data_IF_642040897674
#
_entry.id   IF_642040897674
#
_cell.length_a   1.000
_cell.length_b   1.000
_cell.length_c   1.000
_cell.angle_alpha   90.00
_cell.angle_beta   90.00
_cell.angle_gamma   90.00
#
_symmetry.space_group_name_H-M   'P 1'
#
loop_
_entity.id
_entity.type
_entity.pdbx_description
1 polymer ?
#
# COMPACT_ATOMS: atom_id res chain seq x y z
N UNK A 1 -1.32 -15.95 0.08
CA UNK A 1 -1.64 -16.62 -0.87
C UNK A 1 -2.78 -15.64 -2.15
N UNK A 2 -2.84 -15.19 -3.26
CA UNK A 2 -3.34 -14.60 -3.76
C UNK A 2 -4.58 -15.09 -5.10
N UNK A 3 -5.55 -14.97 -5.77
CA UNK A 3 -6.26 -15.86 -6.07
C UNK A 3 -5.69 -15.45 -8.01
N UNK A 4 -5.61 -16.82 -8.56
CA UNK A 4 -5.26 -17.31 -9.72
C UNK A 4 -6.00 -18.29 -10.74
N UNK A 5 -7.13 -17.68 -11.22
CA UNK A 5 -7.80 -18.18 -11.66
C UNK A 5 -7.91 -18.42 -13.44
N UNK A 6 -6.50 -17.96 -13.98
CA UNK A 6 -6.43 -18.24 -15.18
C UNK A 6 -5.12 -19.26 -15.57
N UNK A 7 -5.51 -20.61 -15.70
CA UNK A 7 -4.74 -21.54 -16.26
C UNK A 7 -3.36 -21.66 -17.24
N UNK A 8 -4.20 -20.85 -18.13
CA UNK A 8 -3.16 -19.90 -19.20
C UNK A 8 -1.77 -19.14 -18.85
N UNK A 9 -2.27 -18.19 -17.47
CA UNK A 9 -1.16 -17.82 -17.11
C UNK A 9 0.29 -18.26 -16.96
N UNK A 10 0.28 -19.98 -16.39
CA UNK A 10 0.85 -20.46 -15.54
C UNK A 10 2.01 -20.88 -16.99
N UNK A 11 1.40 -21.58 -17.83
CA UNK A 11 2.34 -21.99 -19.15
C UNK A 11 3.20 -20.76 -19.99
N UNK A 12 2.55 -19.45 -20.10
CA UNK A 12 2.85 -18.46 -20.68
C UNK A 12 3.53 -17.14 -20.16
N UNK A 13 3.14 -17.18 -18.78
CA UNK A 13 4.02 -16.04 -18.04
C UNK A 13 4.95 -16.70 -16.80
N UNK A 14 4.87 -18.22 -16.43
CA UNK A 14 5.75 -18.94 -15.40
C UNK A 14 5.49 -18.44 -14.52
N UNK A 15 3.89 -18.20 -14.23
CA UNK A 15 2.96 -18.24 -12.27
C UNK A 15 3.23 -19.37 -11.63
N UNK A 16 4.08 -19.86 -10.79
CA UNK A 16 4.40 -21.15 -10.08
C UNK A 16 2.81 -21.78 -9.96
N UNK A 17 2.43 -22.92 -10.32
CA UNK A 17 0.92 -23.69 -9.72
C UNK A 17 0.81 -23.36 -8.60
N UNK A 18 1.90 -23.50 -7.83
CA UNK A 18 1.88 -24.28 -6.13
C UNK A 18 0.98 -22.70 -5.04
N UNK A 19 1.33 -21.61 -6.20
CA UNK A 19 0.62 -20.34 -6.23
C UNK A 19 -0.70 -19.88 -6.12
N UNK A 20 -1.31 -20.92 -7.25
CA UNK A 20 -2.14 -20.15 -7.66
C UNK A 20 -3.68 -21.08 -6.89
N UNK A 21 -4.51 -20.57 -6.95
CA UNK A 21 -5.89 -20.83 -5.88
C UNK A 21 -7.20 -20.85 -6.90
N UNK A 22 -7.89 -21.59 -6.55
CA UNK A 22 -9.32 -21.45 -7.19
C UNK A 22 -9.84 -20.40 -6.89
N UNK A 23 -10.42 -19.59 -7.66
CA UNK A 23 -11.74 -18.36 -6.94
C UNK A 23 -12.70 -18.54 -5.69
N UNK A 24 -13.46 -19.98 -6.06
CA UNK A 24 -14.32 -20.21 -5.04
C UNK A 24 -13.51 -20.77 -3.91
N UNK A 25 -12.40 -21.20 -3.56
CA UNK A 25 -11.42 -21.61 -2.45
C UNK A 25 -11.02 -20.12 -1.79
N UNK A 26 -11.13 -19.56 -2.58
CA UNK A 26 -10.53 -17.89 -1.92
C UNK A 26 -11.46 -17.08 -1.45
N UNK A 27 -12.32 -17.14 -2.11
CA UNK A 27 -13.63 -16.60 -1.69
C UNK A 27 -14.16 -17.27 -0.01
N UNK A 28 -14.39 -18.53 -0.22
CA UNK A 28 -14.59 -19.51 1.27
C UNK A 28 -13.57 -19.22 2.20
N UNK A 29 -12.07 -19.37 1.65
CA UNK A 29 -11.49 -18.68 2.83
C UNK A 29 -11.24 -17.19 3.68
N UNK A 30 -11.55 -16.52 2.32
CA UNK A 30 -11.92 -14.88 3.19
C UNK A 30 -13.08 -14.79 3.95
N UNK A 31 -14.15 -15.67 3.80
CA UNK A 31 -15.20 -15.63 4.79
C UNK A 31 -15.48 -15.80 6.21
N UNK A 32 -14.44 -17.46 5.69
CA UNK A 32 -14.15 -18.29 7.18
C UNK A 32 -13.46 -17.36 8.19
N UNK A 33 -12.40 -16.09 7.42
CA UNK A 33 -11.34 -15.64 8.18
C UNK A 33 -12.38 -14.24 8.91
N UNK A 34 -13.15 -13.69 7.82
CA UNK A 34 -13.84 -12.41 8.09
C UNK A 34 -14.73 -13.10 9.58
N UNK A 35 -15.53 -14.35 9.61
CA UNK A 35 -16.40 -14.99 10.60
C UNK A 35 -15.70 -15.19 12.23
N UNK A 36 -14.09 -15.48 11.68
CA UNK A 36 -13.18 -15.62 12.96
C UNK A 36 -12.49 -14.27 13.55
N UNK A 37 -12.55 -13.20 12.57
CA UNK A 37 -12.37 -11.93 13.43
C UNK A 37 -12.86 -10.85 13.36
N UNK A 38 -14.09 -10.92 13.35
CA UNK A 38 -15.37 -10.61 13.41
C UNK A 38 -15.78 -9.97 14.69
N UNK A 39 -15.01 -10.23 15.94
CA UNK A 39 -14.94 -9.77 17.32
C UNK A 39 -13.78 -9.13 17.59
N UNK A 40 -12.71 -8.97 16.79
CA UNK A 40 -11.36 -8.56 16.73
C UNK A 40 -11.18 -7.04 16.13
N UNK A 41 -9.60 -6.60 16.75
CA UNK A 41 -9.61 -5.23 15.94
C UNK A 41 -9.10 -5.92 14.52
N UNK A 42 -9.17 -7.15 14.04
CA UNK A 42 -7.95 -7.18 12.58
C UNK A 42 -8.95 -7.28 11.36
N UNK A 43 -9.06 -6.30 10.37
CA UNK A 43 -10.27 -6.00 9.68
C UNK A 43 -9.69 -7.77 7.85
N UNK A 44 -10.18 -7.81 6.97
CA UNK A 44 -9.78 -8.92 6.24
C UNK A 44 -10.20 -8.08 4.92
N UNK A 45 -9.06 -8.65 4.11
CA UNK A 45 -9.24 -7.76 2.52
C UNK A 45 -9.00 -8.90 1.84
N UNK A 46 -8.96 -8.70 -0.13
CA UNK A 46 -8.74 -9.31 -1.06
C UNK A 46 -7.71 -9.19 -1.36
N UNK A 47 -6.94 -10.02 -1.64
CA UNK A 47 -5.25 -9.94 -2.50
C UNK A 47 -5.21 -10.26 -3.77
N UNK A 48 -4.96 -9.50 -4.56
CA UNK A 48 -4.80 -10.08 -6.41
C UNK A 48 -3.52 -10.14 -6.33
N UNK A 49 -2.82 -11.29 -7.35
CA UNK A 49 -1.10 -10.96 -7.54
C UNK A 49 -1.00 -9.85 -8.72
N UNK A 50 -1.91 -10.20 -9.34
CA UNK A 50 -1.94 -8.80 -10.97
C UNK A 50 -2.56 -8.65 -11.92
N UNK A 51 -2.73 -7.91 -12.81
CA UNK A 51 -4.45 -7.57 -13.96
C UNK A 51 -4.61 -9.14 -14.41
N UNK A 52 -2.97 -9.89 -15.13
CA UNK A 52 -3.07 -11.01 -15.38
C UNK A 52 -3.20 -12.19 -14.93
N UNK A 53 -3.75 -12.63 -13.58
CA UNK A 53 -3.75 -13.64 -12.85
C UNK A 53 -4.92 -14.54 -12.77
N UNK A 54 -6.33 -12.94 -13.00
CA UNK A 54 -7.64 -13.32 -13.15
C UNK A 54 -7.85 -13.00 -14.44
N UNK A 55 -9.59 -13.88 -14.52
CA UNK A 55 -9.90 -14.35 -15.50
C UNK A 55 -11.26 -12.45 -15.78
N UNK A 56 -11.79 -12.28 -16.31
CA UNK A 56 -12.60 -10.95 -16.47
C UNK A 56 -13.89 -11.94 -15.61
N UNK A 57 -14.26 -13.13 -15.98
CA UNK A 57 -15.57 -13.37 -15.04
C UNK A 57 -14.85 -13.22 -13.85
N UNK A 58 -13.87 -13.58 -12.95
CA UNK A 58 -13.22 -13.38 -11.93
C UNK A 58 -12.92 -12.27 -11.29
N UNK A 59 -12.66 -11.31 -12.31
CA UNK A 59 -12.99 -9.78 -11.96
C UNK A 59 -14.59 -9.62 -11.19
N UNK A 60 -15.22 -10.29 -12.30
CA UNK A 60 -16.46 -9.45 -11.79
C UNK A 60 -17.08 -10.02 -10.60
N UNK A 61 -17.01 -11.73 -10.32
CA UNK A 61 -17.03 -12.12 -9.13
C UNK A 61 -16.48 -11.81 -8.02
N UNK A 62 -14.94 -11.12 -7.39
CA UNK A 62 -14.41 -10.45 -6.72
C UNK A 62 -15.23 -9.46 -6.34
N UNK A 63 -14.95 -8.79 -7.68
CA UNK A 63 -15.79 -7.69 -7.10
C UNK A 63 -16.76 -7.38 -6.51
N UNK A 64 -17.75 -8.21 -7.41
CA UNK A 64 -19.29 -8.39 -6.33
C UNK A 64 -19.29 -8.77 -4.88
N UNK A 65 -18.14 -9.53 -4.59
CA UNK A 65 -18.27 -10.20 -3.41
C UNK A 65 -17.69 -9.36 -2.52
N UNK A 66 -16.32 -8.63 -2.37
CA UNK A 66 -15.78 -7.02 -2.30
C UNK A 66 -17.39 -5.99 -1.93
N UNK A 67 -17.75 -5.82 -2.77
CA UNK A 67 -18.83 -4.80 -2.80
C UNK A 67 -20.07 -5.18 -1.85
N UNK A 68 -20.44 -6.00 -2.15
CA UNK A 68 -21.69 -6.84 -0.99
C UNK A 68 -21.20 -6.69 0.97
N UNK A 69 -19.63 -6.84 0.65
CA UNK A 69 -19.43 -7.15 2.22
C UNK A 69 -18.47 -5.79 2.62
N UNK A 70 -18.21 -4.78 2.20
CA UNK A 70 -17.76 -3.55 2.39
C UNK A 70 -16.33 -4.18 2.76
N UNK A 71 -15.67 -4.46 1.62
CA UNK A 71 -13.95 -4.99 1.85
C UNK A 71 -13.16 -4.45 0.92
N UNK A 72 -12.36 -3.86 1.16
CA UNK A 72 -10.85 -3.60 0.56
C UNK A 72 -10.65 -4.45 -0.26
N UNK A 73 -10.12 -4.24 -1.75
CA UNK A 73 -9.11 -5.46 -2.40
C UNK A 73 -7.70 -4.24 -3.08
N UNK A 74 -6.35 -5.06 -2.36
CA UNK A 74 -5.00 -5.34 -3.07
C UNK A 74 -4.80 -5.62 -4.14
N UNK A 75 -4.16 -4.82 -4.94
CA UNK A 75 -4.07 -5.86 -5.98
C UNK A 75 -2.28 -4.97 -6.44
N UNK A 76 -1.07 -6.08 -6.99
CA UNK A 76 -0.06 -5.40 -7.81
C UNK A 76 -0.69 -5.08 -9.03
N UNK A 77 0.40 -3.33 -9.28
CA UNK A 77 -0.04 -2.76 -10.44
C UNK A 77 1.03 -2.56 -11.07
N UNK A 78 1.22 -2.71 -12.49
CA UNK A 78 2.63 -1.93 -13.16
C UNK A 78 3.78 -1.84 -12.04
N UNK A 79 4.17 -2.54 -11.37
CA UNK A 79 5.66 -2.84 -10.61
C UNK A 79 6.46 -2.58 -11.53
N UNK A 80 6.00 -3.56 -12.79
CA UNK A 80 7.38 -3.85 -13.89
C UNK A 80 6.26 -3.83 -15.04
N UNK A 81 6.97 -3.32 -15.93
CA UNK A 81 6.51 -3.18 -17.97
C UNK A 81 5.70 -4.56 -18.48
N UNK A 82 5.69 -5.71 -17.31
CA UNK A 82 5.19 -6.80 -17.76
C UNK A 82 4.01 -6.73 -17.88
N UNK A 83 3.46 -6.34 -16.75
CA UNK A 83 1.62 -5.88 -16.44
C UNK A 83 0.83 -5.67 -17.95
N UNK A 84 1.57 -4.66 -18.73
CA UNK A 84 0.79 -4.13 -19.85
C UNK A 84 1.40 -5.18 -21.23
N UNK A 85 1.99 -5.51 -21.06
CA UNK A 85 2.69 -6.22 -22.05
C UNK A 85 1.65 -7.64 -21.92
N UNK A 86 1.20 -8.08 -21.07
CA UNK A 86 0.88 -9.12 -20.70
C UNK A 86 -0.56 -8.66 -21.08
N UNK A 87 -1.47 -7.63 -20.30
CA UNK A 87 -2.69 -6.95 -20.58
C UNK A 87 -2.78 -6.63 -22.11
N UNK A 88 -1.97 -6.26 -23.20
CA UNK A 88 -1.80 -5.47 -24.81
C UNK A 88 -1.50 -7.10 -25.15
N UNK A 89 -1.35 -7.93 -25.23
CA UNK A 89 -1.26 -8.81 -25.58
C UNK A 89 -2.89 -10.33 -25.53
N UNK A 90 -2.98 -10.09 -24.42
CA UNK A 90 -4.25 -10.54 -23.96
C UNK A 90 -5.75 -9.87 -24.49
N UNK A 91 -5.77 -8.21 -24.05
CA UNK A 91 -6.78 -7.67 -24.64
C UNK A 91 -6.83 -6.45 -25.88
N UNK A 92 -5.63 -6.21 -25.64
CA UNK A 92 -5.38 -5.09 -26.84
C UNK A 92 -5.43 -3.67 -25.92
N UNK A 93 -5.30 -3.24 -24.83
CA UNK A 93 -5.36 -2.68 -23.70
C UNK A 93 -4.14 -2.64 -22.65
N UNK A 94 -4.04 -1.30 -22.10
CA UNK A 94 -2.98 -1.74 -21.03
C UNK A 94 -3.31 -1.99 -19.88
N UNK A 95 -2.77 -2.32 -18.72
CA UNK A 95 -3.20 -2.92 -17.56
C UNK A 95 -4.10 -2.01 -16.94
N UNK A 96 -4.13 -0.99 -16.94
CA UNK A 96 -4.94 0.29 -15.87
C UNK A 96 -6.33 -0.15 -16.92
N UNK A 97 -6.28 0.12 -18.81
CA UNK A 97 -7.54 0.33 -19.40
C UNK A 97 -8.11 -1.26 -19.18
N UNK A 98 -7.33 -2.11 -19.39
CA UNK A 98 -7.99 -3.50 -19.06
C UNK A 98 -8.89 -3.90 -17.93
N UNK A 99 -8.03 -3.24 -16.86
CA UNK A 99 -9.24 -3.35 -15.68
C UNK A 99 -10.04 -2.00 -15.33
N UNK A 100 -9.89 -1.38 -16.35
CA UNK A 100 -11.46 -0.14 -16.61
C UNK A 100 -12.37 -0.72 -16.72
N UNK A 101 -12.22 -1.11 -18.14
CA UNK A 101 -12.97 -2.16 -19.00
C UNK A 101 -13.79 -3.71 -18.25
N UNK A 102 -13.18 -3.48 -18.02
CA UNK A 102 -13.98 -4.65 -16.54
C UNK A 102 -14.42 -4.26 -15.36
N UNK A 103 -14.51 -2.69 -15.09
CA UNK A 103 -14.93 -2.24 -14.12
C UNK A 103 -14.57 -2.82 -13.12
N UNK A 104 -13.30 -3.18 -12.88
CA UNK A 104 -12.33 -3.41 -11.88
C UNK A 104 -11.77 -2.59 -11.10
N UNK A 105 -12.57 -1.32 -11.20
CA UNK A 105 -11.30 0.17 -10.39
C UNK A 105 -12.66 1.04 -9.28
N UNK A 106 -12.33 0.91 -8.42
CA UNK A 106 -13.58 1.42 -7.80
C UNK A 106 -12.28 1.98 -6.32
N UNK A 107 -12.86 2.78 -5.59
CA UNK A 107 -12.57 3.28 -4.21
C UNK A 107 -11.92 2.50 -3.36
N UNK A 108 -12.35 1.07 -3.12
CA UNK A 108 -12.16 0.39 -2.47
C UNK A 108 -10.74 -0.18 -2.53
N UNK A 109 -10.42 0.22 -4.23
CA UNK A 109 -8.98 -0.88 -4.45
C UNK A 109 -7.98 0.17 -3.78
N UNK A 110 -6.94 -0.49 -4.09
CA UNK A 110 -5.56 -0.06 -3.09
C UNK A 110 -4.69 -1.07 -4.55
N UNK A 111 -4.04 -0.08 -5.23
CA UNK A 111 -3.09 -0.68 -6.69
C UNK A 111 -1.58 -0.38 -5.73
N UNK A 112 -0.84 -1.60 -6.09
CA UNK A 112 0.21 -1.70 -5.32
C UNK A 112 1.35 -1.53 -5.84
N UNK A 113 2.37 -0.50 -6.18
CA UNK A 113 3.64 0.04 -6.84
C UNK A 113 3.09 0.75 -7.24
N UNK A 114 2.69 0.64 -8.48
CA UNK A 114 2.45 1.68 -10.06
C UNK A 114 3.46 2.47 -10.64
N UNK A 115 4.85 1.96 -10.38
CA UNK A 115 6.10 2.20 -10.93
C UNK A 115 5.68 2.96 -12.43
N UNK A 116 5.65 2.07 -13.48
CA UNK A 116 5.14 2.26 -14.73
C UNK A 116 4.16 3.02 -15.05
N UNK A 117 3.07 3.44 -14.65
CA UNK A 117 1.97 4.30 -14.26
C UNK A 117 2.13 5.40 -15.10
N UNK A 118 1.54 5.31 -16.07
CA UNK A 118 1.54 6.70 -16.77
C UNK A 118 0.63 7.95 -16.75
N UNK A 119 0.57 8.74 -17.68
CA UNK A 119 -0.60 10.26 -17.36
C UNK A 119 -1.87 9.47 -17.66
N UNK A 120 -2.16 8.42 -18.22
CA UNK A 120 -3.61 7.91 -18.96
C UNK A 120 -4.07 7.94 -17.66
N UNK A 121 -3.32 6.50 -17.16
CA UNK A 121 -3.32 5.59 -16.01
C UNK A 121 -3.78 6.13 -14.69
N UNK A 122 -2.99 7.42 -14.65
CA UNK A 122 -2.83 8.32 -13.29
C UNK A 122 -4.38 9.01 -12.84
N UNK A 123 -4.70 9.29 -14.10
CA UNK A 123 -5.34 9.55 -14.80
C UNK A 123 -7.40 8.68 -14.49
N UNK A 124 -6.90 8.08 -14.74
CA UNK A 124 -8.25 6.67 -14.89
C UNK A 124 -8.28 6.52 -13.13
N UNK A 125 -7.07 6.69 -12.42
CA UNK A 125 -7.43 5.99 -11.18
C UNK A 125 -7.80 7.23 -10.38
N UNK A 126 -7.39 8.58 -10.35
CA UNK A 126 -8.15 9.18 -9.78
C UNK A 126 -9.35 9.34 -10.13
N UNK A 127 -9.82 9.39 -11.24
CA UNK A 127 -11.58 8.92 -12.02
C UNK A 127 -12.16 8.48 -10.78
N UNK A 128 -11.77 6.97 -10.95
CA UNK A 128 -12.28 5.75 -10.32
C UNK A 128 -11.82 6.14 -8.33
N UNK A 129 -11.15 6.78 -8.23
CA UNK A 129 -11.02 6.87 -6.95
C UNK A 129 -10.23 5.53 -6.11
N UNK A 130 -9.18 5.28 -6.86
CA UNK A 130 -8.05 3.89 -6.54
C UNK A 130 -7.03 4.99 -5.93
N UNK A 131 -6.47 4.24 -4.77
CA UNK A 131 -5.63 4.62 -4.11
C UNK A 131 -4.04 3.80 -4.70
N UNK A 132 -3.20 4.89 -4.34
CA UNK A 132 -2.03 3.92 -4.71
C UNK A 132 -1.00 3.36 -3.44
N UNK A 133 -0.55 2.57 -2.89
CA UNK A 133 0.39 2.08 -2.07
C UNK A 133 1.82 2.07 -2.36
N UNK A 134 2.54 3.35 -1.78
CA UNK A 134 3.87 3.61 -2.39
C UNK A 134 4.97 2.90 -1.89
N UNK A 135 5.81 1.93 -2.25
CA UNK A 135 6.62 0.99 -1.59
C UNK A 135 8.28 1.14 -1.97
N UNK A 136 8.79 2.41 -1.77
CA UNK A 136 9.78 2.96 -2.20
C UNK A 136 10.85 2.17 -1.87
N UNK A 137 11.05 1.56 -0.81
CA UNK A 137 12.35 0.30 -0.42
C UNK A 137 12.55 -1.08 -1.10
N UNK A 138 11.12 -1.55 -1.07
CA UNK A 138 10.61 -2.63 -2.11
C UNK A 138 11.37 -2.31 -3.58
N UNK A 139 10.70 -1.02 -4.35
CA UNK A 139 11.08 -1.15 -5.52
C UNK A 139 12.50 -0.73 -5.87
N UNK A 140 12.94 -0.23 -4.88
CA UNK A 140 14.32 0.26 -4.87
C UNK A 140 15.04 -1.55 -4.70
N UNK A 141 14.82 -2.27 -4.03
CA UNK A 141 15.75 -3.33 -3.69
C UNK A 141 15.31 -4.33 -4.77
N UNK A 142 13.91 -4.49 -5.51
CA UNK A 142 13.95 -5.37 -6.74
C UNK A 142 14.37 -4.66 -7.88
N UNK A 143 14.79 -3.35 -8.03
CA UNK A 143 15.14 -2.53 -9.34
C UNK A 143 14.01 -2.33 -9.86
N UNK A 144 12.75 -2.39 -9.48
CA UNK A 144 11.68 -2.12 -10.00
C UNK A 144 11.53 -0.71 -10.89
N UNK A 145 12.14 0.50 -9.89
CA UNK A 145 12.02 1.87 -10.60
C UNK A 145 11.16 2.64 -9.60
N UNK A 146 11.18 3.82 -9.92
CA UNK A 146 10.35 4.96 -9.03
C UNK A 146 9.19 5.15 -9.43
N UNK A 147 8.02 5.03 -8.91
CA UNK A 147 6.07 5.34 -8.94
C UNK A 147 6.66 6.86 -8.95
N UNK A 148 5.73 7.45 -9.84
CA UNK A 148 5.82 8.87 -10.37
C UNK A 148 4.99 9.73 -9.14
N UNK A 149 4.66 9.46 -8.11
CA UNK A 149 4.11 9.84 -6.87
C UNK A 149 3.82 11.55 -6.98
N UNK A 150 4.92 12.60 -7.07
CA UNK A 150 4.39 14.12 -7.08
C UNK A 150 3.24 14.15 -8.10
N UNK A 151 3.01 13.80 -9.73
CA UNK A 151 2.54 13.51 -10.44
C UNK A 151 1.39 12.92 -10.11
N UNK A 152 1.08 11.75 -9.43
CA UNK A 152 -0.42 11.19 -8.71
C UNK A 152 -1.07 11.92 -7.99
N UNK A 153 -0.43 12.55 -6.96
CA UNK A 153 -0.95 13.55 -5.64
C UNK A 153 -1.21 14.75 -6.85
N UNK A 154 -0.15 15.53 -7.54
CA UNK A 154 -0.95 16.42 -8.25
C UNK A 154 -2.30 16.28 -9.10
N UNK A 155 -2.62 15.14 -9.26
CA UNK A 155 -4.04 14.58 -10.30
C UNK A 155 -4.86 14.50 -9.01
N UNK A 156 -4.62 14.10 -7.92
CA UNK A 156 -6.12 14.03 -7.02
C UNK A 156 -5.49 12.29 -6.96
N UNK A 157 -5.03 11.57 -6.97
CA UNK A 157 -4.76 10.41 -6.49
C UNK A 157 -4.48 10.03 -5.05
N UNK A 158 -4.90 9.02 -4.30
CA UNK A 158 -5.11 8.87 -3.31
C UNK A 158 -3.46 8.20 -2.87
N UNK A 159 -2.76 8.45 -2.04
CA UNK A 159 -1.37 7.81 -2.11
C UNK A 159 -0.79 7.45 -0.54
N UNK A 160 -1.07 6.03 -0.40
CA UNK A 160 -0.36 5.75 1.39
C UNK A 160 1.02 5.12 1.00
N UNK A 161 1.78 4.89 2.02
CA UNK A 161 3.05 4.74 2.09
C UNK A 161 2.56 3.29 2.99
N UNK A 162 3.54 2.46 2.12
CA UNK A 162 3.63 1.08 2.26
C UNK A 162 5.31 0.35 2.14
N UNK A 163 5.65 -0.41 3.50
CA UNK A 163 6.94 -1.29 3.21
C UNK A 163 6.96 -2.49 2.80
N UNK A 164 5.57 -3.30 2.08
CA UNK A 164 5.59 -4.16 1.06
C UNK A 164 6.16 -5.22 2.29
N UNK A 165 6.28 -6.77 1.53
CA UNK A 165 6.50 -8.04 2.27
C UNK A 165 8.09 -8.19 2.78
N UNK A 166 8.37 -8.85 3.79
CA UNK A 166 9.43 -8.82 4.44
C UNK A 166 10.74 -9.10 3.59
N UNK A 167 10.21 -10.26 2.30
CA UNK A 167 11.21 -10.98 1.58
C UNK A 167 11.71 -9.78 0.45
N UNK A 168 10.88 -8.80 0.13
CA UNK A 168 11.34 -7.27 -1.12
C UNK A 168 11.56 -5.77 -0.13
N UNK A 169 11.72 -6.09 1.68
CA UNK A 169 12.05 -5.08 2.52
C UNK A 169 12.01 -5.76 3.44
N UNK A 170 13.33 -6.35 3.67
CA UNK A 170 14.14 -6.98 4.92
C UNK A 170 13.89 -5.91 6.27
N UNK A 171 14.16 -4.44 6.26
CA UNK A 171 14.21 -3.91 7.49
C UNK A 171 12.42 -4.32 8.20
N UNK A 172 11.27 -3.85 7.36
CA UNK A 172 10.11 -3.53 7.62
C UNK A 172 9.86 -1.99 8.63
N UNK A 173 10.77 -1.26 8.10
CA UNK A 173 10.85 -0.13 9.26
C UNK A 173 9.77 1.55 8.24
N UNK A 174 9.35 1.73 8.64
CA UNK A 174 8.17 2.51 8.41
C UNK A 174 8.59 4.28 8.40
N UNK A 175 9.79 4.20 9.50
CA UNK A 175 10.26 5.40 9.51
C UNK A 175 11.88 5.73 8.56
N UNK A 176 12.44 4.39 7.75
CA UNK A 176 13.18 4.67 7.00
C UNK A 176 12.36 4.39 5.26
N UNK A 177 11.58 3.80 5.25
CA UNK A 177 9.99 3.87 4.74
C UNK A 177 10.00 5.67 3.85
N UNK A 178 10.04 6.06 5.35
CA UNK A 178 9.59 7.49 5.00
C UNK A 178 9.94 8.56 4.45
N UNK A 179 11.58 7.81 5.03
CA UNK A 179 13.04 8.77 4.31
C UNK A 179 13.43 8.93 3.30
N UNK A 180 12.94 7.48 2.78
CA UNK A 180 13.63 7.11 1.41
C UNK A 180 12.52 7.69 0.38
N UNK A 181 11.30 7.24 0.72
CA UNK A 181 9.98 7.60 -0.25
C UNK A 181 10.93 9.45 -0.18
N UNK A 182 10.80 10.09 0.46
CA UNK A 182 10.84 11.45 -0.29
C UNK A 182 12.37 11.71 -0.80
N UNK A 183 13.08 10.88 -0.49
CA UNK A 183 14.74 11.70 -1.05
C UNK A 183 14.89 10.74 -2.60
N UNK A 184 13.90 9.61 -2.55
CA UNK A 184 14.28 9.13 -3.96
C UNK A 184 13.19 9.71 -4.94
N UNK A 185 12.36 10.76 -4.49
CA UNK A 185 11.31 11.68 -5.62
C UNK A 185 12.53 12.71 -5.66
N UNK A 186 12.65 13.24 -4.46
CA UNK A 186 13.43 14.51 -4.87
C UNK A 186 14.96 14.23 -5.97
N UNK A 187 15.77 13.45 -5.78
CA UNK A 187 16.79 12.62 -6.57
C UNK A 187 16.21 12.42 -8.19
N UNK A 188 14.90 11.67 -8.42
CA UNK A 188 14.73 11.36 -9.38
C UNK A 188 14.08 13.11 -10.49
N UNK A 189 13.72 14.06 -9.47
CA UNK A 189 13.01 15.45 -10.20
C UNK A 189 14.25 16.16 -9.69
N UNK A 190 15.10 16.32 -8.99
CA UNK A 190 15.95 17.15 -9.02
C UNK A 190 15.80 18.43 -8.17
N UNK A 191 14.68 18.18 -7.20
CA UNK A 191 14.10 18.97 -6.40
C UNK A 191 14.14 18.66 -4.55
N UNK A 192 14.94 19.75 -4.43
CA UNK A 192 14.80 19.45 -2.67
C UNK A 192 13.87 19.84 -2.07
N UNK A 193 13.24 20.38 -2.55
CA UNK A 193 11.45 20.82 -2.22
C UNK A 193 10.21 20.26 -1.93
N UNK A 194 10.62 19.13 -2.69
CA UNK A 194 9.65 17.84 -3.40
C UNK A 194 9.62 17.25 -1.71
N UNK A 195 7.94 16.59 -1.50
CA UNK A 195 7.95 15.17 -0.51
C UNK A 195 8.42 16.05 0.72
N UNK A 196 7.82 17.71 1.60
CA UNK A 196 8.18 17.97 3.00
C UNK A 196 7.71 16.87 3.77
N UNK A 197 8.08 17.37 4.65
CA UNK A 197 7.52 16.04 6.04
C UNK A 197 5.59 16.09 6.03
N UNK A 198 5.15 17.29 6.01
CA UNK A 198 3.57 17.81 5.73
C UNK A 198 3.44 16.22 4.66
N UNK A 199 3.88 16.77 4.04
CA UNK A 199 3.33 15.68 2.39
C UNK A 199 3.39 14.18 2.74
N UNK A 200 4.53 14.00 3.43
CA UNK A 200 4.86 12.72 3.71
C UNK A 200 4.16 12.41 4.77
N UNK A 201 3.70 12.93 5.88
CA UNK A 201 3.06 12.71 6.98
C UNK A 201 1.45 12.45 6.08
N UNK A 202 1.10 13.20 5.51
CA UNK A 202 -0.36 12.87 4.69
C UNK A 202 -0.33 11.15 4.23
N UNK A 203 0.90 11.53 3.51
CA UNK A 203 0.94 9.50 2.74
C UNK A 203 1.07 8.82 3.70
N UNK A 204 1.81 8.68 4.90
CA UNK A 204 1.98 8.21 5.87
C UNK A 204 1.09 7.48 6.69
N UNK A 205 0.21 8.60 6.46
CA UNK A 205 -1.00 8.38 7.69
C UNK A 205 -2.52 8.67 7.35
N UNK A 206 -2.62 8.89 6.51
CA UNK A 206 -4.19 9.52 5.46
C UNK A 206 -4.61 9.40 4.12
N UNK A 207 -3.21 8.78 3.50
CA UNK A 207 -3.54 9.06 1.81
C UNK A 207 -3.73 7.95 1.45
N UNK A 208 -4.35 6.77 1.99
CA UNK A 208 -4.96 5.70 1.69
C UNK A 208 -6.55 4.87 2.02
N UNK A 209 -6.93 6.01 3.43
CA UNK A 209 -7.62 5.35 4.04
C UNK A 209 -8.96 4.86 3.60
N UNK A 210 -9.60 5.79 2.17
CA UNK A 210 -10.58 5.38 1.73
C UNK A 210 -10.50 3.77 1.50
N UNK A 211 -9.39 3.71 0.50
CA UNK A 211 -9.17 2.39 0.28
C UNK A 211 -8.71 0.85 0.90
N UNK A 212 -8.77 1.51 2.14
CA UNK A 212 -8.54 0.65 3.19
C UNK A 212 -9.58 0.51 4.03
N UNK A 213 -10.70 0.90 4.01
CA UNK A 213 -12.15 1.18 4.29
C UNK A 213 -11.89 1.91 5.95
N UNK A 214 -10.76 2.34 6.19
CA UNK A 214 -10.30 3.31 7.43
C UNK A 214 -11.53 4.59 7.21
N UNK A 215 -11.68 5.29 8.17
CA UNK A 215 -12.39 6.56 8.80
C UNK A 215 -11.65 7.66 8.16
N UNK A 216 -11.84 8.54 7.51
CA UNK A 216 -11.00 10.03 7.18
C UNK A 216 -10.84 10.40 8.44
N UNK A 217 -11.34 10.32 9.52
CA UNK A 217 -10.66 10.89 10.39
C UNK A 217 -9.43 10.59 11.20
N UNK A 218 -8.93 9.03 10.21
CA UNK A 218 -7.26 8.72 10.92
C UNK A 218 -6.64 9.51 10.02
N UNK A 219 -5.22 9.83 10.38
CA UNK A 219 -4.11 10.14 10.26
C UNK A 219 -4.16 11.70 10.68
N UNK A 220 -4.59 12.02 11.82
CA UNK A 220 -4.34 13.25 12.86
C UNK A 220 -4.91 12.88 14.21
N UNK A 221 -4.06 13.90 14.72
CA UNK A 221 -4.31 13.86 16.53
C UNK A 221 -5.72 14.87 16.41
N UNK A 222 -7.24 14.63 16.44
CA UNK A 222 -8.24 15.33 16.88
C UNK A 222 -9.45 14.47 17.18
N UNK A 223 -10.31 15.48 18.40
CA UNK A 223 -10.53 14.89 19.37
C UNK A 223 -12.24 13.85 17.89
N UNK A 224 -12.50 12.67 18.85
CA UNK A 224 -13.02 11.72 18.10
C UNK A 224 -11.95 10.79 17.22
N UNK A 225 -11.41 11.13 16.93
CA UNK A 225 -9.75 10.09 15.85
C UNK A 225 -9.90 9.03 17.07
N UNK A 226 -9.65 7.78 16.77
CA UNK A 226 -9.06 6.36 16.98
C UNK A 226 -7.45 6.90 17.85
N UNK A 227 -7.13 6.29 19.21
CA UNK A 227 -5.85 6.65 19.77
C UNK A 227 -5.04 5.43 19.30
N UNK A 228 -4.96 5.67 17.51
CA UNK A 228 -3.56 5.03 17.15
C UNK A 228 -2.45 6.30 17.19
N UNK A 229 -1.44 5.92 18.21
CA UNK A 229 -0.89 7.42 18.33
C UNK A 229 0.49 6.51 18.01
N UNK A 230 2.01 6.89 17.58
CA UNK A 230 3.37 6.81 17.75
C UNK A 230 3.88 8.10 18.63
N UNK A 231 4.87 8.03 19.75
CA UNK A 231 5.50 8.77 20.24
C UNK A 231 6.95 8.42 20.21
N UNK A 232 7.46 9.74 19.83
CA UNK A 232 9.08 9.56 19.38
C UNK A 232 9.74 10.58 20.92
N UNK A 233 11.07 9.61 21.03
CA UNK A 233 12.28 10.56 21.77
C UNK A 233 13.05 10.78 20.93
N UNK A 234 13.89 12.42 20.65
CA UNK A 234 14.72 11.97 19.87
C UNK A 234 15.87 12.05 20.95
N UNK A 235 15.79 12.21 22.06
CA UNK A 235 17.09 12.37 23.07
C UNK A 235 17.51 10.83 23.00
N UNK A 236 16.53 9.72 22.66
CA UNK A 236 17.32 8.50 21.87
C UNK A 236 18.48 8.21 21.12
N UNK A 237 18.53 9.06 20.25
CA UNK A 237 19.59 8.87 19.04
C UNK A 237 20.21 10.29 18.88
N UNK A 238 21.12 10.31 19.31
CA UNK A 238 22.58 11.45 18.70
C UNK A 238 22.74 12.58 17.36
N UNK A 239 21.74 10.70 15.75
CA UNK A 239 21.88 11.65 14.71
C UNK A 239 20.55 12.42 14.85
N UNK A 240 19.43 12.81 15.93
CA UNK A 240 18.35 13.32 15.60
C UNK A 240 18.59 14.87 16.64
N UNK A 241 19.49 14.83 16.84
CA UNK A 241 19.76 15.96 17.93
C UNK A 241 21.05 17.20 17.23
N UNK A 242 20.97 18.58 17.36
CA UNK A 242 19.77 18.98 18.20
C UNK A 242 18.64 19.21 17.39
N UNK A 243 17.03 19.31 17.56
CA UNK A 243 16.25 18.98 17.29
C UNK A 243 15.56 20.85 16.86
N UNK A 244 15.48 20.94 15.89
CA UNK A 244 15.26 22.62 15.34
C UNK A 244 13.65 22.40 15.16
N UNK A 245 13.31 21.67 14.28
CA UNK A 245 12.26 21.18 13.28
C UNK A 245 11.80 19.87 14.08
N UNK A 246 10.97 19.81 14.60
CA UNK A 246 10.29 18.15 14.82
C UNK A 246 10.08 17.25 13.51
N UNK A 247 9.41 18.24 12.73
CA UNK A 247 9.02 17.19 11.51
C UNK A 247 10.15 17.01 11.01
N UNK A 248 10.97 17.95 10.39
CA UNK A 248 12.05 17.84 9.79
C UNK A 248 13.28 17.31 10.32
N UNK A 249 13.13 16.57 11.34
CA UNK A 249 14.29 15.59 12.14
C UNK A 249 13.63 14.54 11.63
N UNK A 250 12.35 14.82 11.78
CA UNK A 250 11.36 13.27 11.61
C UNK A 250 12.12 12.42 10.35
N UNK A 251 11.33 13.26 9.30
CA UNK A 251 11.82 13.06 8.27
C UNK A 251 13.50 12.89 7.33
N UNK A 252 13.62 13.54 8.29
CA UNK A 252 15.74 13.50 7.76
C UNK A 252 16.27 12.32 8.77
N UNK A 253 16.07 11.94 9.67
CA UNK A 253 16.86 11.54 10.94
C UNK A 253 16.18 10.51 11.51
N UNK A 254 14.77 10.14 11.44
CA UNK A 254 13.75 9.34 11.97
C UNK A 254 14.99 8.36 11.97
N UNK A 255 14.47 7.04 13.07
CA UNK A 255 14.37 5.81 12.76
C UNK A 255 13.98 5.07 13.74
N UNK A 256 13.76 3.97 13.88
CA UNK A 256 12.85 3.13 15.01
C UNK A 256 13.61 3.17 16.17
N UNK A 257 14.71 3.81 16.49
CA UNK A 257 15.20 3.78 18.04
C UNK A 257 14.69 4.45 18.68
N UNK A 258 14.29 5.79 18.11
CA UNK A 258 13.38 7.00 18.66
C UNK A 258 11.82 6.80 18.83
N UNK A 259 11.51 5.39 18.64
CA UNK A 259 9.99 5.21 18.81
C UNK A 259 10.00 4.80 20.18
N UNK A 260 9.16 5.56 21.34
CA UNK A 260 9.00 5.22 22.53
C UNK A 260 7.62 4.47 23.18
N UNK A 261 6.52 5.21 22.65
CA UNK A 261 5.06 4.80 22.59
C UNK A 261 4.60 4.40 21.37
N UNK A 262 3.75 3.25 21.55
CA UNK A 262 2.82 2.90 20.33
C UNK A 262 1.52 2.47 21.23
N UNK A 263 0.69 3.15 20.84
CA UNK A 263 -0.78 2.93 21.08
C UNK A 263 -1.72 2.40 19.85
N UNK A 264 -2.32 1.73 20.34
CA UNK A 264 -3.73 1.27 18.87
C UNK A 264 -4.98 0.82 19.81
N UNK A 265 -5.75 1.72 18.97
CA UNK A 265 -7.42 1.82 19.92
C UNK A 265 -7.07 1.97 21.39
N UNK A 266 -6.08 3.35 21.51
CA UNK A 266 -6.33 3.85 23.11
C UNK A 266 -5.62 2.49 23.91
N UNK A 267 -4.82 1.08 23.25
CA UNK A 267 -4.15 0.07 24.18
C UNK A 267 -2.61 0.48 23.97
N UNK A 268 -2.00 0.27 24.57
CA UNK A 268 -0.31 0.30 24.59
C UNK A 268 0.19 -0.66 24.37
N UNK A 269 0.83 -0.89 23.40
CA UNK A 269 1.30 -2.12 23.09
C UNK A 269 3.03 -1.94 22.66
N UNK A 270 3.76 -0.97 22.36
CA UNK A 270 4.93 -0.58 22.56
C UNK A 270 5.16 0.24 23.82
N UNK A 271 5.84 0.40 24.75
CA UNK A 271 6.44 0.89 25.89
C UNK A 271 7.68 0.66 25.67
N UNK A 272 8.70 2.06 26.16
CA UNK A 272 9.98 2.30 26.30
C UNK A 272 10.76 1.45 25.01
N UNK A 273 10.48 1.47 23.71
CA UNK A 273 10.61 0.82 22.50
C UNK A 273 10.75 -0.74 22.77
N UNK A 274 9.92 -1.08 23.52
CA UNK A 274 9.70 -2.49 23.81
C UNK A 274 8.23 -2.84 23.56
N UNK A 275 7.88 -3.97 23.24
CA UNK A 275 6.30 -4.65 23.32
C UNK A 275 5.89 -5.37 24.40
N UNK A 276 4.76 -4.95 24.99
CA UNK A 276 4.32 -5.06 26.31
C UNK A 276 3.80 -6.14 26.41
N UNK A 277 3.37 -7.16 24.91
CA UNK A 277 1.91 -7.78 24.44
C UNK A 277 3.40 -9.33 24.15
N UNK A 278 4.35 -9.47 24.02
CA UNK A 278 5.15 -10.40 23.37
C UNK A 278 6.92 -10.36 24.40
N UNK A 279 7.00 -10.96 24.96
CA UNK A 279 8.43 -11.49 25.81
C UNK A 279 9.30 -11.93 25.01
N UNK A 280 10.20 -10.83 24.34
CA UNK A 280 11.40 -10.99 23.37
C UNK A 280 12.89 -11.79 23.91
#
# INVERSE_FOLDING_TARGET
RGVADRPDATRKWGFEPRLMQPLDEVLDHVEHLREQTAESAISVALAIPNPRSVTESGMVTLREFAQERDMSVMIHLLETPTDDVMCLEHAGLGAVEYLDSNDFLWNRLLAVHCVELDDVGQSILAERGVAVSHNPLSNMRLGSGIAPIPAMLDRGVGVGLGVDGAASNDTQDMLETFRIGAYLQRAAHKRADLMGFETMLDIACGGANVALGLPEVIGGVSVGSPADLTLVRFDRDYATLPVRDPGASLLTTGSRSIVDIVMVDGDVVISDGRSVRIDE
#
